data_IF_446376758642
#
_entry.id   IF_446376758642
#
_cell.length_a   1.000
_cell.length_b   1.000
_cell.length_c   1.000
_cell.angle_alpha   90.00
_cell.angle_beta   90.00
_cell.angle_gamma   90.00
#
_symmetry.space_group_name_H-M   'P 1'
#
loop_
_entity.id
_entity.type
_entity.pdbx_description
1 polymer ?
#
# COMPACT_ATOMS: atom_id res chain seq x y z
N UNK A 1 17.12 -28.30 5.81
CA UNK A 1 15.94 -27.28 5.70
C UNK A 1 14.97 -28.30 5.82
N UNK A 2 14.75 -29.37 4.58
CA UNK A 2 13.60 -30.16 4.36
C UNK A 2 13.04 -30.80 5.83
N UNK A 3 13.98 -30.95 6.83
CA UNK A 3 13.13 -31.91 8.10
C UNK A 3 12.73 -30.59 9.08
N UNK A 4 12.73 -29.59 8.75
CA UNK A 4 12.43 -28.13 9.31
C UNK A 4 10.98 -28.15 8.97
N UNK A 5 10.91 -28.31 7.10
CA UNK A 5 9.54 -27.95 6.95
C UNK A 5 8.77 -28.71 6.66
N UNK A 6 9.61 -30.19 7.32
CA UNK A 6 8.17 -31.08 7.30
C UNK A 6 7.73 -31.14 8.61
N UNK A 7 8.13 -30.71 9.91
CA UNK A 7 7.67 -30.55 11.27
C UNK A 7 6.67 -29.33 11.17
N UNK A 8 6.86 -27.99 10.79
CA UNK A 8 6.29 -27.29 10.52
C UNK A 8 4.79 -27.72 9.72
N UNK A 9 4.89 -27.82 8.66
CA UNK A 9 3.98 -28.99 7.63
C UNK A 9 2.68 -29.60 8.82
N UNK A 10 3.65 -30.51 9.54
CA UNK A 10 2.74 -31.51 10.53
C UNK A 10 2.32 -30.87 11.38
N UNK A 11 2.95 -29.03 11.97
CA UNK A 11 2.16 -28.62 13.24
C UNK A 11 0.66 -28.05 12.51
N UNK A 12 0.93 -27.52 11.45
CA UNK A 12 0.18 -26.85 10.77
C UNK A 12 -1.29 -27.38 10.55
N UNK A 13 -0.95 -28.78 9.90
CA UNK A 13 -1.88 -29.95 9.52
C UNK A 13 -2.99 -30.21 11.69
N UNK A 14 -1.89 -30.61 12.00
CA UNK A 14 -2.44 -30.86 13.53
C UNK A 14 -3.28 -28.95 14.08
N UNK A 15 -2.87 -27.65 14.18
CA UNK A 15 -3.45 -26.86 14.27
C UNK A 15 -5.21 -26.91 13.04
N UNK A 16 -4.51 -26.60 11.96
CA UNK A 16 -6.00 -27.07 11.31
C UNK A 16 -7.23 -28.15 11.23
N UNK A 17 -6.75 -28.90 12.23
CA UNK A 17 -7.39 -30.58 12.24
C UNK A 17 -9.08 -30.16 12.67
N UNK A 18 -9.05 -29.38 13.74
CA UNK A 18 -10.14 -29.10 14.02
C UNK A 18 -10.82 -28.18 13.49
N UNK A 19 -12.09 -27.96 13.21
CA UNK A 19 -12.74 -26.62 12.70
C UNK A 19 -13.01 -25.24 13.38
N UNK A 20 -13.45 -24.87 12.38
CA UNK A 20 -13.63 -22.81 12.44
C UNK A 20 -14.34 -22.84 14.29
N UNK A 21 -13.48 -22.30 14.90
CA UNK A 21 -13.96 -21.98 16.52
C UNK A 21 -12.99 -22.56 17.16
N UNK A 22 -12.17 -23.70 17.19
CA UNK A 22 -11.59 -24.33 18.10
C UNK A 22 -10.17 -24.01 18.53
N UNK A 23 -10.04 -24.08 19.67
CA UNK A 23 -8.60 -23.56 20.28
C UNK A 23 -7.49 -23.70 19.64
N UNK A 24 -7.32 -24.53 18.67
CA UNK A 24 -6.34 -24.74 17.82
C UNK A 24 -6.12 -24.34 16.82
N UNK A 25 -7.43 -23.97 15.82
CA UNK A 25 -7.81 -23.57 14.79
C UNK A 25 -6.92 -21.70 14.78
N UNK A 26 -8.27 -21.42 15.91
CA UNK A 26 -7.72 -20.15 16.18
C UNK A 26 -6.32 -20.06 16.87
N UNK A 27 -5.59 -20.82 17.47
CA UNK A 27 -3.85 -20.29 17.22
C UNK A 27 -3.35 -20.09 15.61
N UNK A 28 -4.15 -21.40 15.33
CA UNK A 28 -3.25 -21.67 13.49
C UNK A 28 -3.75 -20.02 12.81
N UNK A 29 -5.25 -19.18 12.90
CA UNK A 29 -5.38 -17.93 12.33
C UNK A 29 -4.62 -16.11 12.66
N UNK A 30 -4.66 -16.78 14.14
CA UNK A 30 -3.60 -15.81 15.17
C UNK A 30 -2.34 -15.84 14.67
N UNK A 31 -1.47 -16.90 14.32
CA UNK A 31 -0.20 -17.01 13.83
C UNK A 31 -0.41 -16.80 12.20
N UNK A 32 -1.38 -17.34 11.64
CA UNK A 32 -1.47 -16.63 9.96
C UNK A 32 -1.00 -14.64 9.95
N UNK A 33 -2.00 -14.26 10.74
CA UNK A 33 -2.12 -12.95 11.01
C UNK A 33 -0.59 -12.50 11.38
N UNK A 34 0.18 -12.83 12.53
CA UNK A 34 1.39 -12.49 12.67
C UNK A 34 2.40 -12.81 11.52
N UNK A 35 2.29 -13.89 11.24
CA UNK A 35 3.41 -14.36 9.79
C UNK A 35 3.30 -13.65 8.54
N UNK A 36 2.34 -12.43 8.44
CA UNK A 36 2.17 -11.24 7.09
C UNK A 36 3.44 -10.52 7.64
N UNK A 37 4.11 -9.82 8.86
CA UNK A 37 4.58 -9.42 9.38
C UNK A 37 6.03 -9.71 8.98
N UNK A 38 6.70 -11.03 8.63
CA UNK A 38 7.50 -11.65 8.72
C UNK A 38 8.01 -12.33 7.67
N UNK A 39 8.55 -11.75 6.56
CA UNK A 39 8.37 -12.07 5.08
C UNK A 39 9.51 -13.24 4.95
N UNK A 40 10.50 -13.31 6.08
CA UNK A 40 11.62 -14.60 6.57
C UNK A 40 10.61 -15.85 6.42
N UNK A 41 9.54 -15.68 6.91
CA UNK A 41 8.80 -16.94 6.95
C UNK A 41 8.10 -17.43 5.87
N UNK A 42 7.85 -16.99 5.15
CA UNK A 42 7.26 -16.87 3.36
C UNK A 42 8.27 -18.26 2.99
N UNK A 43 9.48 -18.01 3.56
CA UNK A 43 10.69 -19.10 2.82
C UNK A 43 10.42 -20.48 3.30
N UNK A 44 9.66 -20.91 4.33
CA UNK A 44 8.61 -21.94 4.95
C UNK A 44 7.54 -22.64 4.13
N UNK A 45 7.24 -21.64 3.33
CA UNK A 45 5.78 -22.00 3.04
C UNK A 45 6.35 -22.66 1.28
N UNK A 46 6.08 -24.09 1.52
CA UNK A 46 6.28 -24.69 -0.02
C UNK A 46 4.96 -24.38 -0.41
N UNK A 47 4.68 -25.67 -1.83
CA UNK A 47 4.13 -26.18 -2.08
C UNK A 47 2.71 -27.08 -1.32
N UNK A 48 3.32 -27.55 -0.46
CA UNK A 48 2.47 -28.28 0.28
C UNK A 48 1.79 -27.35 1.47
N UNK A 49 2.46 -26.21 2.00
CA UNK A 49 1.72 -25.29 2.74
C UNK A 49 0.23 -24.41 2.16
N UNK A 50 0.81 -24.52 0.87
CA UNK A 50 0.38 -23.43 0.06
C UNK A 50 -1.58 -24.57 -0.41
N UNK A 51 -1.26 -26.31 -0.53
CA UNK A 51 -2.32 -26.58 -1.06
C UNK A 51 -3.17 -27.38 0.18
N UNK A 52 -2.61 -27.03 1.33
CA UNK A 52 -3.01 -27.45 2.31
C UNK A 52 -4.32 -26.38 3.28
N UNK A 53 -3.46 -25.13 2.64
CA UNK A 53 -4.24 -23.65 2.98
C UNK A 53 -5.76 -24.02 1.77
N UNK A 54 -5.32 -24.08 0.76
CA UNK A 54 -6.48 -24.18 -0.54
C UNK A 54 -7.21 -25.29 0.03
N UNK A 55 -7.07 -26.42 -0.02
CA UNK A 55 -7.57 -27.83 -0.14
C UNK A 55 -8.55 -28.26 1.58
N UNK A 56 -7.86 -27.78 3.00
CA UNK A 56 -8.08 -28.62 3.88
C UNK A 56 -8.61 -27.07 4.70
N UNK A 57 -7.82 -26.04 4.68
CA UNK A 57 -8.31 -24.96 5.84
C UNK A 57 -9.69 -23.57 5.19
N UNK A 58 -9.27 -23.55 4.00
CA UNK A 58 -10.25 -22.46 2.96
C UNK A 58 -11.34 -22.82 2.90
N UNK A 59 -11.92 -24.08 2.33
CA UNK A 59 -13.25 -24.66 2.92
C UNK A 59 -13.92 -24.43 4.17
N UNK A 60 -13.16 -24.68 5.40
CA UNK A 60 -13.86 -24.98 6.55
C UNK A 60 -14.17 -23.43 7.08
N UNK A 61 -13.91 -22.30 6.87
CA UNK A 61 -13.66 -21.09 7.28
C UNK A 61 -14.95 -20.55 6.94
N UNK A 62 -15.95 -19.80 7.82
CA UNK A 62 -17.18 -19.40 7.26
C UNK A 62 -16.80 -17.74 7.55
N UNK A 63 -16.21 -17.48 8.56
CA UNK A 63 -15.84 -15.93 8.90
C UNK A 63 -15.10 -15.32 7.36
N UNK A 64 -15.26 -13.67 7.71
CA UNK A 64 -15.33 -12.93 5.89
C UNK A 64 -13.19 -12.64 6.46
N UNK A 65 -13.45 -12.48 7.73
CA UNK A 65 -11.92 -12.34 7.96
C UNK A 65 -10.81 -12.56 7.73
N UNK A 66 -11.23 -14.10 8.09
CA UNK A 66 -10.15 -15.11 8.08
C UNK A 66 -10.35 -16.07 6.55
N UNK A 67 -11.19 -15.85 6.08
CA UNK A 67 -11.62 -16.42 4.51
C UNK A 67 -10.59 -15.59 3.50
N UNK A 68 -10.38 -13.97 3.84
CA UNK A 68 -9.67 -12.90 3.43
C UNK A 68 -8.33 -13.42 3.67
N UNK A 69 -7.95 -13.62 5.01
CA UNK A 69 -6.96 -13.50 5.47
C UNK A 69 -5.53 -15.00 4.51
N UNK A 70 -6.69 -15.92 4.53
CA UNK A 70 -6.25 -17.33 4.01
C UNK A 70 -5.46 -16.89 2.45
N UNK A 71 -6.78 -16.49 1.73
CA UNK A 71 -6.44 -15.97 0.15
C UNK A 71 -5.35 -15.29 0.22
N UNK A 72 -5.27 -14.11 0.62
CA UNK A 72 -4.61 -13.37 0.66
C UNK A 72 -2.70 -14.21 0.62
N UNK A 73 -2.88 -14.86 2.07
CA UNK A 73 -1.62 -15.95 2.34
C UNK A 73 -1.54 -16.59 0.98
N UNK A 74 -2.34 -17.71 0.60
CA UNK A 74 -1.99 -18.05 -0.86
C UNK A 74 -1.31 -17.16 -2.01
N UNK A 75 -2.11 -16.31 -1.90
CA UNK A 75 -1.60 -15.69 -3.12
C UNK A 75 -0.57 -14.94 -3.17
N UNK A 76 0.28 -14.25 -2.08
CA UNK A 76 1.35 -14.13 -1.40
C UNK A 76 2.67 -14.90 -1.42
N UNK A 77 2.58 -16.10 -0.35
CA UNK A 77 3.14 -17.20 -0.98
C UNK A 77 3.26 -17.95 -2.35
N UNK A 78 2.54 -17.78 -3.39
CA UNK A 78 3.11 -18.10 -4.77
C UNK A 78 2.88 -17.12 -5.36
N UNK A 79 3.02 -15.68 -5.55
CA UNK A 79 3.51 -14.46 -5.91
C UNK A 79 3.89 -15.10 -7.24
N UNK A 80 2.68 -14.64 -8.51
CA UNK A 80 2.96 -15.34 -9.80
C UNK A 80 3.22 -16.53 -10.79
N UNK A 81 3.35 -17.36 -9.73
CA UNK A 81 4.23 -18.79 -9.93
C UNK A 81 2.94 -19.86 -9.71
N UNK A 82 1.44 -19.23 -9.76
CA UNK A 82 0.21 -20.40 -9.06
C UNK A 82 -0.37 -21.00 -10.49
N UNK A 83 -1.08 -21.61 -10.25
CA UNK A 83 -1.70 -22.34 -11.59
C UNK A 83 -3.40 -21.23 -11.64
N UNK A 84 -3.34 -21.19 -13.07
CA UNK A 84 -4.02 -19.71 -13.71
C UNK A 84 -5.86 -19.89 -13.02
N UNK A 85 -6.02 -21.66 -13.46
CA UNK A 85 -7.33 -21.75 -12.72
C UNK A 85 -7.88 -21.46 -11.44
N UNK A 86 -6.27 -22.23 -10.36
CA UNK A 86 -6.55 -21.90 -9.21
C UNK A 86 -6.99 -20.41 -8.77
N UNK A 87 -6.22 -19.63 -9.64
CA UNK A 87 -5.54 -18.18 -9.38
C UNK A 87 -7.43 -17.06 -9.59
N UNK A 88 -7.87 -17.88 -10.51
CA UNK A 88 -9.35 -17.49 -11.18
C UNK A 88 -10.24 -17.45 -10.11
N UNK A 89 -10.09 -18.88 -10.03
CA UNK A 89 -11.13 -19.04 -8.35
C UNK A 89 -10.82 -18.75 -7.09
N UNK A 90 -9.83 -18.25 -6.74
CA UNK A 90 -9.52 -17.31 -5.16
C UNK A 90 -9.81 -16.23 -5.81
N UNK A 91 -9.52 -15.20 -6.87
CA UNK A 91 -10.17 -14.38 -7.45
C UNK A 91 -11.32 -13.97 -7.31
N UNK A 92 -12.21 -15.18 -7.69
CA UNK A 92 -13.99 -14.64 -7.76
C UNK A 92 -14.17 -14.59 -5.90
N UNK A 93 -13.74 -15.30 -5.14
CA UNK A 93 -13.99 -15.95 -3.94
C UNK A 93 -13.54 -14.07 -3.07
N UNK A 94 -12.41 -13.92 -3.73
CA UNK A 94 -12.06 -13.03 -2.93
C UNK A 94 -12.31 -11.59 -3.34
N UNK A 95 -13.40 -10.86 -4.53
CA UNK A 95 -13.82 -9.88 -5.26
C UNK A 95 -14.97 -9.99 -4.09
N UNK A 96 -15.68 -10.44 -3.56
CA UNK A 96 -16.64 -10.68 -2.95
C UNK A 96 -16.58 -10.19 -1.28
N UNK A 97 -15.76 -10.22 -0.90
CA UNK A 97 -14.92 -10.02 0.60
C UNK A 97 -14.16 -8.59 0.93
N UNK A 98 -13.68 -8.54 -0.33
CA UNK A 98 -13.37 -6.83 -0.31
C UNK A 98 -14.47 -6.05 -0.80
N UNK A 99 -15.58 -6.30 -1.17
CA UNK A 99 -17.04 -5.87 -0.86
C UNK A 99 -17.84 -5.16 0.36
N UNK A 100 -17.19 -6.57 1.26
CA UNK A 100 -18.05 -6.84 2.82
C UNK A 100 -16.48 -6.50 3.66
N UNK A 101 -15.71 -5.17 3.24
CA UNK A 101 -14.25 -4.79 3.90
C UNK A 101 -14.17 -5.82 4.88
N UNK A 102 -13.66 -7.32 4.63
CA UNK A 102 -12.68 -8.67 5.31
C UNK A 102 -11.71 -8.30 5.34
N UNK A 103 -10.98 -7.36 4.82
CA UNK A 103 -9.38 -7.06 5.33
C UNK A 103 -8.84 -5.27 5.20
N UNK A 104 -8.09 -4.99 5.35
CA UNK A 104 -7.55 -3.45 5.17
C UNK A 104 -7.34 -3.53 3.64
N UNK A 105 -7.27 -2.43 3.46
CA UNK A 105 -7.00 -1.81 1.90
C UNK A 105 -5.78 -1.66 1.53
N UNK A 106 -4.53 -2.08 2.27
CA UNK A 106 -3.25 -2.27 2.13
C UNK A 106 -3.26 -3.44 1.68
N UNK A 107 -3.06 -4.94 2.56
CA UNK A 107 -3.68 -5.98 2.23
C UNK A 107 -4.24 -6.42 1.20
N UNK A 108 -5.27 -5.53 0.88
CA UNK A 108 -6.20 -6.08 -0.50
C UNK A 108 -5.36 -5.00 -1.37
N UNK A 109 -4.62 -4.36 -1.48
CA UNK A 109 -3.78 -3.69 -2.90
C UNK A 109 -2.43 -4.77 -2.81
N UNK A 110 -2.10 -5.45 -1.69
CA UNK A 110 -0.98 -6.40 -2.05
C UNK A 110 -1.20 -7.22 -3.05
N UNK A 111 -2.32 -8.05 -2.46
CA UNK A 111 -3.14 -9.33 -2.98
C UNK A 111 -3.33 -9.32 -4.25
N UNK A 112 -4.36 -7.82 -4.38
CA UNK A 112 -4.80 -7.76 -5.94
C UNK A 112 -3.54 -7.31 -6.75
N UNK A 113 -2.24 -7.16 -6.35
CA UNK A 113 -0.99 -7.64 -6.98
C UNK A 113 -0.71 -8.66 -7.18
N UNK A 114 -1.01 -9.44 -6.55
CA UNK A 114 -0.19 -10.71 -6.60
C UNK A 114 -1.23 -11.58 -7.56
N UNK A 115 -2.66 -11.16 -7.75
CA UNK A 115 -3.24 -12.00 -8.67
C UNK A 115 -2.59 -11.03 -10.31
N UNK A 116 -2.94 -10.21 -10.63
CA UNK A 116 -2.17 -9.33 -11.76
C UNK A 116 -0.77 -10.18 -12.02
N UNK A 117 -0.02 -10.11 -11.12
CA UNK A 117 1.58 -10.78 -11.36
C UNK A 117 1.31 -12.62 -11.67
N UNK A 118 0.10 -12.71 -11.05
CA UNK A 118 -0.17 -14.43 -11.62
C UNK A 118 -1.13 -14.67 -12.84
N UNK A 119 -1.39 -13.39 -13.42
CA UNK A 119 -2.10 -13.26 -14.84
C UNK A 119 -3.63 -13.22 -14.87
N UNK A 120 -4.19 -12.61 -13.77
CA UNK A 120 -5.27 -11.51 -14.12
C UNK A 120 -4.95 -10.26 -14.29
N UNK A 121 -6.12 -10.11 -15.56
CA UNK A 121 -5.53 -8.34 -16.00
C UNK A 121 -5.94 -7.42 -15.22
N UNK A 122 -5.48 -6.73 -15.36
CA UNK A 122 -5.77 -5.52 -14.04
C UNK A 122 -7.18 -4.85 -14.69
N UNK A 123 -7.26 -4.49 -15.75
CA UNK A 123 -8.85 -4.24 -16.44
C UNK A 123 -9.89 -4.95 -15.74
N UNK A 124 -9.57 -6.33 -15.29
CA UNK A 124 -10.63 -7.43 -15.00
C UNK A 124 -10.82 -6.86 -13.56
N UNK A 125 -9.51 -6.25 -12.45
CA UNK A 125 -9.84 -6.26 -11.41
C UNK A 125 -10.55 -4.84 -11.23
N UNK A 126 -10.57 -3.83 -12.34
CA UNK A 126 -10.85 -2.56 -12.03
C UNK A 126 -12.42 -2.50 -12.44
N UNK A 127 -12.74 -3.37 -12.77
CA UNK A 127 -14.31 -3.72 -13.38
C UNK A 127 -15.10 -4.06 -12.32
N UNK A 128 -14.24 -5.42 -12.01
CA UNK A 128 -14.84 -5.92 -10.66
C UNK A 128 -14.84 -5.00 -9.44
N UNK A 129 -13.83 -3.97 -8.79
CA UNK A 129 -13.75 -3.22 -7.90
C UNK A 129 -14.74 -2.09 -8.11
N UNK A 130 -15.31 -1.62 -9.66
CA UNK A 130 -16.13 -0.62 -10.41
C UNK A 130 -17.63 -1.08 -9.94
N UNK A 131 -18.00 -2.08 -9.60
CA UNK A 131 -19.31 -2.51 -9.22
C UNK A 131 -19.72 -2.79 -7.68
N UNK A 132 -18.84 -2.39 -7.28
CA UNK A 132 -18.92 -2.16 -5.32
C UNK A 132 -20.39 -1.43 -5.12
N UNK A 133 -21.11 -1.62 -4.29
CA UNK A 133 -21.81 -0.06 -4.10
C UNK A 133 -21.36 0.55 -3.31
N UNK A 134 -20.34 0.67 -2.92
CA UNK A 134 -19.60 1.74 -2.17
C UNK A 134 -18.45 2.31 -2.85
N UNK A 135 -18.85 2.85 -3.82
CA UNK A 135 -17.96 4.15 -4.80
C UNK A 135 -16.80 4.63 -3.97
N UNK A 136 -16.55 5.00 -2.50
CA UNK A 136 -15.70 5.37 -1.54
C UNK A 136 -14.42 4.60 -1.72
N UNK A 137 -14.89 3.60 -1.09
CA UNK A 137 -14.41 2.55 -0.92
C UNK A 137 -13.57 2.04 -2.17
N UNK A 138 -14.22 1.55 -3.50
CA UNK A 138 -13.74 1.25 -4.70
C UNK A 138 -12.32 2.41 -5.19
N UNK A 139 -13.01 3.69 -4.81
CA UNK A 139 -11.70 4.48 -5.22
C UNK A 139 -10.55 4.06 -4.49
N UNK A 140 -10.41 4.03 -2.69
CA UNK A 140 -9.25 4.00 -1.79
C UNK A 140 -9.17 2.78 -2.16
N UNK A 141 -9.32 1.05 -2.89
CA UNK A 141 -9.09 0.52 -3.35
C UNK A 141 -8.19 0.54 -4.52
N UNK A 142 -8.78 1.14 -5.11
CA UNK A 142 -7.92 0.85 -6.61
C UNK A 142 -7.27 2.28 -6.52
N UNK A 143 -7.09 3.17 -5.84
CA UNK A 143 -5.49 3.66 -5.34
C UNK A 143 -4.61 3.52 -4.97
N UNK A 144 -4.96 2.73 -3.71
CA UNK A 144 -4.14 1.76 -3.48
C UNK A 144 -3.01 0.36 -3.67
N UNK A 145 -3.81 -0.05 -4.72
CA UNK A 145 -3.44 -0.34 -5.76
C UNK A 145 -2.37 -0.30 -6.71
N UNK A 146 -2.69 1.22 -6.89
CA UNK A 146 -1.24 2.29 -7.33
C UNK A 146 -0.83 1.32 -9.13
N UNK A 147 -1.76 1.45 -9.88
CA UNK A 147 -1.36 1.11 -11.19
C UNK A 147 -1.63 2.16 -11.72
N UNK A 148 -0.31 2.10 -12.80
CA UNK A 148 -0.26 2.77 -13.93
C UNK A 148 -1.25 3.16 -15.17
N UNK A 149 -1.29 1.91 -15.19
CA UNK A 149 -2.25 1.79 -16.53
C UNK A 149 -3.59 0.30 -16.30
N UNK A 150 -4.34 0.65 -16.27
CA UNK A 150 -5.78 -0.49 -16.26
C UNK A 150 -6.14 -0.60 -17.79
N UNK A 151 -5.44 -0.72 -18.73
CA UNK A 151 -5.92 -1.37 -20.17
C UNK A 151 -6.93 -0.75 -20.29
N UNK A 152 -7.77 -0.98 -21.23
CA UNK A 152 -8.93 -0.85 -21.98
C UNK A 152 -10.46 -0.77 -21.49
N UNK A 153 -10.59 0.05 -20.56
CA UNK A 153 -11.33 -0.15 -19.57
C UNK A 153 -13.18 0.38 -20.41
N UNK A 154 -14.18 -0.05 -19.96
CA UNK A 154 -15.49 -0.12 -20.49
C UNK A 154 -15.56 1.91 -20.56
N UNK A 155 -16.53 2.59 -21.71
CA UNK A 155 -16.91 4.08 -21.68
C UNK A 155 -17.63 4.11 -20.46
N UNK A 156 -18.25 3.40 -19.84
CA UNK A 156 -18.70 3.89 -18.64
C UNK A 156 -17.77 4.10 -17.07
N UNK A 157 -16.72 3.73 -16.99
CA UNK A 157 -15.42 3.23 -16.40
C UNK A 157 -15.17 4.71 -15.97
N UNK A 158 -15.23 5.44 -16.90
CA UNK A 158 -14.29 7.00 -17.42
C UNK A 158 -14.32 7.68 -16.24
N UNK A 159 -15.14 7.78 -15.69
CA UNK A 159 -15.62 8.72 -14.44
C UNK A 159 -14.97 8.41 -13.14
N UNK A 160 -15.15 6.86 -13.21
CA UNK A 160 -14.56 6.85 -11.79
C UNK A 160 -12.90 6.30 -12.25
N UNK A 161 -12.19 6.20 -13.39
CA UNK A 161 -10.80 6.31 -14.14
C UNK A 161 -10.53 7.46 -13.42
N UNK A 162 -11.25 8.52 -13.31
CA UNK A 162 -10.77 9.94 -13.36
C UNK A 162 -10.52 10.35 -12.36
N UNK A 163 -11.62 9.99 -11.13
CA UNK A 163 -11.51 10.03 -9.66
C UNK A 163 -10.14 9.44 -8.96
N UNK A 164 -9.97 8.59 -9.35
CA UNK A 164 -9.29 7.22 -8.93
C UNK A 164 -7.51 8.11 -9.06
N UNK A 165 -7.86 8.85 -10.45
CA UNK A 165 -6.28 9.10 -10.93
C UNK A 165 -5.99 10.20 -10.32
N UNK A 166 -7.48 11.20 -9.81
CA UNK A 166 -6.80 12.01 -9.13
C UNK A 166 -6.64 12.00 -7.40
N UNK A 167 -7.42 10.83 -6.66
CA UNK A 167 -6.70 10.36 -5.87
C UNK A 167 -5.59 9.79 -5.54
N UNK A 168 -4.82 9.37 -6.40
CA UNK A 168 -3.90 8.79 -6.90
C UNK A 168 -2.31 10.02 -6.74
N UNK A 169 -2.93 11.05 -7.36
CA UNK A 169 -1.92 12.15 -7.37
C UNK A 169 -2.30 12.81 -5.96
N UNK A 170 -3.33 12.89 -4.87
CA UNK A 170 -3.38 13.57 -3.85
C UNK A 170 -2.80 12.89 -3.08
N UNK A 171 -2.60 11.01 -2.92
CA UNK A 171 -1.52 10.28 -2.34
C UNK A 171 -0.02 10.51 -2.76
N UNK A 172 0.59 10.53 -3.68
CA UNK A 172 1.51 10.81 -3.68
C UNK A 172 1.83 12.38 -3.56
N UNK A 173 1.01 13.41 -3.84
CA UNK A 173 1.53 14.73 -3.26
C UNK A 173 1.16 14.77 -1.31
N UNK A 174 0.25 14.32 -0.77
CA UNK A 174 0.72 14.00 0.44
C UNK A 174 1.68 12.86 1.03
N UNK A 175 2.32 12.14 0.41
CA UNK A 175 3.59 11.42 0.53
C UNK A 175 4.69 12.53 0.64
N UNK A 176 4.49 13.44 -0.36
CA UNK A 176 5.95 14.01 -0.48
C UNK A 176 6.06 14.93 0.64
N UNK A 177 4.51 15.73 0.47
CA UNK A 177 4.73 17.46 1.64
C UNK A 177 4.84 16.22 3.08
N UNK A 178 4.21 14.80 3.62
CA UNK A 178 4.45 14.73 4.74
C UNK A 178 6.09 14.56 5.19
N UNK A 179 6.61 14.26 4.01
CA UNK A 179 7.99 14.05 4.37
C UNK A 179 8.91 15.61 4.29
N UNK A 180 8.43 16.03 3.29
CA UNK A 180 8.80 17.67 3.83
C UNK A 180 8.14 18.28 4.88
N UNK A 181 7.40 17.81 5.73
CA UNK A 181 6.80 18.31 6.89
C UNK A 181 8.00 18.20 8.15
N UNK A 182 7.68 16.69 7.84
CA UNK A 182 9.14 16.04 8.93
C UNK A 182 10.75 16.31 8.52
N UNK A 183 11.04 17.12 7.93
CA UNK A 183 12.57 17.40 7.22
C UNK A 183 13.00 18.67 8.06
N UNK A 184 10.96 19.63 7.85
CA UNK A 184 11.54 21.13 8.48
C UNK A 184 10.88 21.73 9.50
N UNK A 185 9.44 20.78 9.71
CA UNK A 185 8.11 21.68 10.87
C UNK A 185 8.90 21.14 12.09
N UNK A 186 9.01 22.70 12.99
CA UNK A 186 9.59 22.46 14.20
C UNK A 186 9.42 21.26 14.85
N UNK A 187 7.67 21.76 15.23
CA UNK A 187 7.30 20.87 16.16
C UNK A 187 7.11 19.44 15.24
N UNK A 188 7.12 18.78 14.25
CA UNK A 188 7.43 17.89 13.89
C UNK A 188 8.75 16.77 13.96
N UNK A 189 9.73 17.32 13.75
CA UNK A 189 10.98 16.50 13.75
C UNK A 189 11.21 16.92 15.76
N UNK A 190 11.00 17.49 16.27
CA UNK A 190 10.63 17.39 18.03
C UNK A 190 9.96 16.41 18.67
N UNK A 191 8.75 16.17 18.01
CA UNK A 191 7.72 15.36 18.56
C UNK A 191 7.55 13.56 17.58
N UNK A 192 8.58 13.99 16.84
CA UNK A 192 7.82 12.60 16.17
C UNK A 192 8.03 11.26 17.11
N UNK A 193 9.05 11.18 17.75
CA UNK A 193 9.12 9.96 18.76
C UNK A 193 8.09 9.88 19.53
N UNK A 194 7.61 10.81 20.11
CA UNK A 194 6.15 10.88 21.09
C UNK A 194 5.09 11.32 20.29
N UNK A 195 4.70 11.61 19.61
CA UNK A 195 3.45 11.95 18.73
C UNK A 195 2.70 10.97 18.24
N UNK A 196 1.19 11.06 18.50
CA UNK A 196 0.20 10.24 18.23
C UNK A 196 0.08 10.34 16.56
N UNK A 197 0.55 11.32 15.98
CA UNK A 197 0.67 11.39 14.16
C UNK A 197 1.85 10.75 14.02
N UNK A 198 1.34 9.44 13.47
CA UNK A 198 2.70 8.81 12.31
C UNK A 198 2.89 9.12 11.11
N UNK A 199 3.70 9.11 10.69
CA UNK A 199 4.68 10.05 9.86
C UNK A 199 5.39 8.64 8.66
N UNK A 200 5.18 8.62 7.60
CA UNK A 200 5.37 7.40 6.73
C UNK A 200 7.16 6.96 7.05
N UNK A 201 7.64 8.21 7.18
CA UNK A 201 8.96 8.57 7.49
C UNK A 201 9.83 9.23 8.78
N UNK A 202 10.65 8.43 9.54
CA UNK A 202 11.50 9.36 10.64
C UNK A 202 11.95 10.42 9.51
N UNK A 203 12.93 11.16 10.82
CA UNK A 203 13.67 12.15 10.08
C UNK A 203 15.24 11.81 9.31
N UNK A 204 15.53 10.84 9.82
CA UNK A 204 16.90 10.03 9.41
C UNK A 204 16.42 9.05 7.96
N UNK A 205 15.31 8.86 7.57
CA UNK A 205 14.26 8.37 6.57
C UNK A 205 14.27 9.52 5.60
N UNK A 206 13.56 10.53 6.20
CA UNK A 206 13.04 11.20 4.77
C UNK A 206 14.27 11.80 4.65
N UNK A 207 15.19 12.37 5.12
CA UNK A 207 16.41 13.20 4.65
C UNK A 207 17.09 12.18 3.68
N UNK A 208 17.33 10.81 3.91
CA UNK A 208 18.28 10.04 3.07
C UNK A 208 17.34 9.76 1.56
N UNK A 209 16.10 9.41 1.93
CA UNK A 209 15.09 9.22 0.86
C UNK A 209 14.39 10.64 0.15
N UNK A 210 14.92 11.41 0.06
CA UNK A 210 14.58 12.50 -0.35
C UNK A 210 14.99 12.82 -1.54
N UNK A 211 13.83 12.40 -3.04
CA UNK A 211 14.35 12.60 -4.31
C UNK A 211 15.04 13.66 -5.25
N UNK A 212 14.72 14.79 -4.55
CA UNK A 212 14.48 16.09 -4.97
C UNK A 212 16.24 16.74 -5.19
N UNK A 213 17.00 16.43 -4.87
CA UNK A 213 18.48 16.20 -4.49
C UNK A 213 19.06 17.15 -5.83
N UNK A 214 18.49 17.10 -7.51
CA UNK A 214 19.10 17.57 -8.66
C UNK A 214 18.31 18.44 -9.34
N UNK A 215 18.77 19.53 -9.78
CA UNK A 215 17.92 20.46 -10.65
C UNK A 215 16.54 18.83 -11.62
N UNK A 216 15.69 19.77 -11.95
CA UNK A 216 14.44 19.07 -12.66
C UNK A 216 14.13 17.73 -12.26
N UNK A 217 14.68 17.30 -11.16
CA UNK A 217 14.18 16.21 -10.70
C UNK A 217 12.57 16.05 -10.29
N UNK A 218 11.61 17.48 -10.21
CA UNK A 218 10.55 17.59 -9.59
C UNK A 218 9.69 17.43 -11.06
N UNK A 219 9.89 17.57 -12.12
CA UNK A 219 9.39 17.90 -13.40
C UNK A 219 8.50 16.97 -13.84
N UNK A 220 8.69 15.61 -13.50
CA UNK A 220 7.63 14.65 -13.65
C UNK A 220 6.26 15.03 -12.96
N UNK A 221 5.95 15.46 -11.74
CA UNK A 221 5.33 15.55 -10.54
C UNK A 221 4.71 17.02 -11.08
N UNK A 222 5.09 17.81 -11.44
CA UNK A 222 4.96 19.05 -12.20
C UNK A 222 3.94 18.49 -13.45
N UNK A 223 4.15 18.27 -14.53
CA UNK A 223 3.65 17.23 -15.55
C UNK A 223 2.54 16.51 -15.20
N UNK A 224 2.55 15.79 -14.60
CA UNK A 224 1.80 15.12 -13.86
C UNK A 224 0.17 16.01 -13.13
N UNK A 225 0.65 17.29 -12.60
CA UNK A 225 -0.55 17.72 -11.97
C UNK A 225 -0.76 17.89 -10.64
N UNK A 226 0.66 17.31 -10.05
CA UNK A 226 0.98 16.75 -8.59
C UNK A 226 1.01 17.71 -8.28
N UNK A 227 2.02 18.73 -8.34
CA UNK A 227 2.94 19.91 -7.68
C UNK A 227 2.73 20.78 -8.84
N UNK A 228 3.06 22.45 -8.21
CA UNK A 228 2.99 23.48 -9.03
C UNK A 228 4.82 23.41 -9.24
N UNK A 229 5.40 24.33 -10.67
CA UNK A 229 6.55 24.62 -10.59
C UNK A 229 7.29 25.19 -9.44
N UNK A 230 6.35 26.21 -8.62
CA UNK A 230 7.01 26.85 -7.78
C UNK A 230 7.03 25.95 -6.90
N UNK A 231 6.12 25.26 -6.28
CA UNK A 231 6.43 23.43 -5.34
C UNK A 231 7.89 22.72 -5.65
N UNK A 232 7.45 22.38 -7.38
CA UNK A 232 9.14 21.99 -7.40
C UNK A 232 10.49 22.27 -7.53
N UNK A 233 10.41 24.12 -7.52
CA UNK A 233 11.33 24.88 -7.22
C UNK A 233 12.00 24.49 -5.51
N UNK A 234 10.81 24.86 -4.57
CA UNK A 234 10.99 24.35 -3.35
C UNK A 234 11.80 23.34 -2.98
N UNK A 235 11.13 22.30 -3.41
CA UNK A 235 11.49 21.00 -3.47
C UNK A 235 13.13 20.47 -3.55
N UNK A 236 13.53 21.04 -4.78
CA UNK A 236 14.97 20.86 -5.29
C UNK A 236 15.89 21.74 -4.60
N UNK A 237 15.41 23.10 -4.45
CA UNK A 237 16.50 24.34 -3.05
C UNK A 237 16.01 22.73 -1.79
N UNK A 238 15.11 22.99 -1.05
CA UNK A 238 15.45 21.90 0.31
C UNK A 238 16.30 20.50 -0.10
N UNK A 239 16.54 20.05 -1.37
CA UNK A 239 17.46 18.74 -1.59
C UNK A 239 18.89 19.33 -1.59
N UNK A 240 19.12 20.60 -2.73
CA UNK A 240 20.60 20.99 -2.46
C UNK A 240 21.06 21.07 -0.70
N UNK A 241 20.22 21.56 -0.55
CA UNK A 241 20.62 21.89 0.99
C UNK A 241 20.98 20.65 2.24
N UNK A 242 19.98 20.20 1.37
CA UNK A 242 19.81 18.75 2.91
C UNK A 242 21.44 17.68 2.15
N UNK A 243 21.55 18.07 1.38
CA UNK A 243 23.01 17.23 1.19
C UNK A 243 24.54 17.96 0.89
N UNK A 244 24.19 19.33 1.55
CA UNK A 244 25.53 20.23 1.90
C UNK A 244 25.58 19.94 2.97
N UNK A 245 26.85 19.54 3.16
CA UNK A 245 27.35 19.08 4.85
C UNK A 245 27.69 20.31 5.65
N UNK A 246 28.16 21.54 5.06
CA UNK A 246 28.10 22.90 5.68
C UNK A 246 26.88 23.56 6.03
N UNK A 247 25.65 22.86 5.51
CA UNK A 247 24.13 23.66 6.32
C UNK A 247 23.54 23.05 7.60
N UNK A 248 23.53 23.78 8.24
CA UNK A 248 22.54 23.98 9.78
C UNK A 248 21.47 23.76 8.92
N UNK A 249 20.59 22.98 9.20
CA UNK A 249 19.46 22.54 8.74
C UNK A 249 18.37 23.26 9.81
N UNK A 250 19.00 23.86 11.10
CA UNK A 250 18.24 24.53 11.62
C UNK A 250 17.87 26.10 11.11
N UNK A 251 18.76 26.40 10.52
CA UNK A 251 18.65 27.51 9.28
C UNK A 251 17.83 28.55 9.41
N UNK A 252 17.49 30.05 9.39
CA UNK A 252 16.61 30.47 8.66
C UNK A 252 16.20 30.44 7.63
N UNK A 253 17.56 30.28 6.35
CA UNK A 253 17.11 29.54 4.90
C UNK A 253 16.64 28.16 5.06
N UNK A 254 16.67 27.70 5.96
CA UNK A 254 16.13 25.63 5.62
C UNK A 254 14.32 26.61 5.99
N UNK A 255 14.47 27.04 7.48
CA UNK A 255 13.12 27.05 7.95
C UNK A 255 12.34 28.41 6.82
N UNK A 256 12.77 29.04 6.33
CA UNK A 256 11.95 29.89 4.98
C UNK A 256 11.89 29.45 3.98
N UNK A 257 12.11 27.84 3.50
CA UNK A 257 11.50 27.38 2.79
C UNK A 257 10.19 26.73 3.04
N UNK A 258 9.58 26.88 4.08
CA UNK A 258 8.63 26.14 4.84
C UNK A 258 7.41 27.33 4.98
N UNK A 259 8.15 28.21 5.55
CA UNK A 259 7.23 29.76 5.31
C UNK A 259 6.62 30.10 3.80
N UNK A 260 7.86 30.26 2.91
CA UNK A 260 7.40 30.04 1.32
C UNK A 260 6.49 29.04 0.80
N UNK A 261 6.59 27.73 1.04
CA UNK A 261 5.51 26.66 0.40
C UNK A 261 4.26 27.14 1.19
N UNK A 262 3.87 27.26 1.82
CA UNK A 262 2.63 27.47 2.67
C UNK A 262 1.97 28.96 2.62
N UNK A 263 2.67 29.51 2.68
CA UNK A 263 2.49 31.13 2.60
C UNK A 263 1.42 32.12 3.35
N UNK A 264 1.47 31.30 4.74
CA UNK A 264 0.31 31.86 5.13
C UNK A 264 -1.15 31.13 5.26
N UNK A 265 -1.20 30.18 4.25
CA UNK A 265 -2.12 28.93 4.52
C UNK A 265 -2.02 27.87 4.78
N UNK A 266 -3.38 27.26 5.54
CA UNK A 266 -3.56 26.26 6.06
C UNK A 266 -2.51 24.67 5.56
N UNK A 267 -1.74 24.52 5.90
CA UNK A 267 -1.09 23.25 5.36
C UNK A 267 -1.70 22.06 5.25
N UNK A 268 -2.97 21.46 5.89
CA UNK A 268 -3.75 20.67 5.20
C UNK A 268 -4.47 20.59 3.88
N UNK A 269 -4.85 22.34 3.69
CA UNK A 269 -5.58 22.59 2.47
C UNK A 269 -4.68 22.30 1.33
N UNK A 270 -3.37 22.66 1.58
CA UNK A 270 -2.43 23.07 0.72
C UNK A 270 -1.76 21.40 0.31
N UNK A 271 -1.68 20.44 0.77
CA UNK A 271 -1.36 19.04 0.73
C UNK A 271 -2.12 18.32 0.25
N UNK A 272 -4.10 18.39 0.69
CA UNK A 272 -4.90 17.72 0.16
C UNK A 272 -5.36 18.29 -0.87
N UNK A 273 -5.19 19.29 -1.51
CA UNK A 273 -5.32 20.13 -3.15
C UNK A 273 -4.95 19.68 -4.00
N UNK A 274 -5.17 19.03 -4.86
CA UNK A 274 -3.98 19.18 -6.45
C UNK A 274 -3.75 21.12 -7.11
N UNK A 275 -3.00 21.13 -8.07
CA UNK A 275 -2.63 22.48 -8.45
C UNK A 275 -4.01 22.26 -9.65
N UNK A 276 -4.23 23.71 -9.65
CA UNK A 276 -5.43 24.21 -10.98
C UNK A 276 -4.38 23.80 -12.00
N UNK A 277 -5.04 22.64 -12.84
CA UNK A 277 -4.83 22.24 -13.93
C UNK A 277 -4.71 23.08 -15.19
N UNK A 278 -3.43 24.05 -15.33
CA UNK A 278 -3.15 24.72 -16.49
C UNK A 278 -3.32 24.06 -18.21
#
# INVERSE_FOLDING_TARGET
>A
MEDKVQKINSLFKYLTHGNEGSSEFETFMAFLRGLKDYSTLLDFYDVEFTRHLLEEVLPKINEKYNKALVIETIVEATYGNAEKSMIEKLFSEYIPLLAQYATTLENAARCLRGFIESGISSNEIFVEIAMFKDKQHAISLLTYINIHSWGDLPPQSSALQAEVKDAQKVRERTYIFAQFLVILHPLVGKYQGVSSIDFVFDYEGAHVDWPFSREGSSLRLVKQNIIDEREGAIFEELGKLIHDEAIDLQSSRVLNLYQTLFSGRDPLDVIFTLPDGR
#
